data_IF_262467505737
#
_entry.id   IF_262467505737
#
_cell.length_a   1.000
_cell.length_b   1.000
_cell.length_c   1.000
_cell.angle_alpha   90.00
_cell.angle_beta   90.00
_cell.angle_gamma   90.00
#
_symmetry.space_group_name_H-M   'P 1'
#
loop_
_entity.id
_entity.type
_entity.pdbx_description
1 polymer ?
#
# COMPACT_ATOMS: atom_id res chain seq x y z
N UNK A 1 -9.00 -16.23 -6.16
CA UNK A 1 -8.17 -14.89 -7.40
C UNK A 1 -9.55 -13.53 -6.52
N UNK A 2 -9.27 -12.53 -6.96
CA UNK A 2 -10.53 -11.11 -6.72
C UNK A 2 -10.71 -11.18 -7.92
N UNK A 3 -11.83 -10.53 -7.90
CA UNK A 3 -12.67 -10.33 -9.02
C UNK A 3 -12.12 -9.28 -10.17
N UNK A 4 -11.92 -7.92 -9.76
CA UNK A 4 -10.92 -7.18 -10.26
C UNK A 4 -9.68 -7.56 -10.74
N UNK A 5 -9.03 -8.59 -10.07
CA UNK A 5 -7.62 -8.86 -11.15
C UNK A 5 -7.96 -10.01 -12.25
N UNK A 6 -9.22 -11.23 -11.55
CA UNK A 6 -9.62 -11.58 -12.73
C UNK A 6 -9.92 -10.93 -14.34
N UNK A 7 -11.00 -9.75 -13.62
CA UNK A 7 -11.51 -8.77 -14.85
C UNK A 7 -10.68 -8.15 -15.65
N UNK A 8 -9.17 -8.09 -15.03
CA UNK A 8 -8.04 -7.64 -16.02
C UNK A 8 -7.42 -8.46 -16.80
N UNK A 9 -7.43 -10.12 -15.69
CA UNK A 9 -6.74 -10.43 -17.12
C UNK A 9 -7.34 -11.49 -17.68
N UNK A 10 -8.87 -10.99 -17.56
CA UNK A 10 -9.62 -12.00 -19.13
C UNK A 10 -9.47 -10.58 -20.36
N UNK A 11 -9.44 -9.80 -19.67
CA UNK A 11 -9.22 -8.72 -20.96
C UNK A 11 -7.69 -8.54 -21.59
N UNK A 12 -6.62 -9.23 -20.61
CA UNK A 12 -5.50 -9.15 -21.48
C UNK A 12 -5.89 -10.81 -22.22
N UNK A 13 -6.37 -11.70 -21.88
CA UNK A 13 -6.77 -13.13 -22.52
C UNK A 13 -7.70 -12.25 -24.13
N UNK A 14 -8.65 -11.49 -23.89
CA UNK A 14 -9.35 -11.03 -24.66
C UNK A 14 -8.34 -10.45 -26.28
N UNK A 15 -7.66 -9.15 -25.76
CA UNK A 15 -6.27 -8.90 -26.38
C UNK A 15 -5.47 -9.69 -27.25
N UNK A 16 -4.84 -10.78 -26.45
CA UNK A 16 -4.43 -11.97 -26.77
C UNK A 16 -4.93 -12.60 -27.53
N UNK A 17 -5.74 -13.42 -27.15
CA UNK A 17 -6.60 -14.03 -28.34
C UNK A 17 -6.86 -13.86 -29.69
N UNK A 18 -7.18 -12.26 -29.75
CA UNK A 18 -7.65 -11.23 -31.03
C UNK A 18 -5.88 -11.30 -32.22
N UNK A 19 -4.68 -10.50 -31.29
CA UNK A 19 -3.94 -11.09 -31.80
C UNK A 19 -3.24 -12.19 -32.53
N UNK A 20 -4.02 -13.23 -31.62
CA UNK A 20 -3.49 -14.90 -32.39
C UNK A 20 -4.28 -15.03 -33.50
N UNK A 21 -5.71 -14.63 -33.38
CA UNK A 21 -6.57 -14.31 -34.82
C UNK A 21 -5.94 -13.92 -36.17
N UNK A 22 -5.18 -12.40 -35.77
CA UNK A 22 -4.84 -11.92 -37.23
C UNK A 22 -3.49 -12.33 -37.46
N UNK A 23 -3.05 -13.35 -36.31
CA UNK A 23 -1.40 -13.84 -36.75
C UNK A 23 -1.55 -14.74 -37.50
N UNK A 24 -2.59 -15.63 -37.31
CA UNK A 24 -2.84 -17.35 -37.76
C UNK A 24 -4.09 -17.01 -39.32
N UNK A 25 -4.22 -15.75 -39.50
CA UNK A 25 -5.24 -15.53 -40.75
C UNK A 25 -6.21 -16.48 -40.95
N UNK A 26 -7.19 -16.52 -39.29
CA UNK A 26 -8.07 -17.52 -39.05
C UNK A 26 -7.76 -18.71 -39.27
N UNK A 27 -6.55 -19.73 -39.18
CA UNK A 27 -6.59 -20.58 -39.17
C UNK A 27 -6.90 -21.51 -37.87
N UNK A 28 -6.77 -20.87 -36.61
CA UNK A 28 -7.11 -20.64 -35.32
C UNK A 28 -8.60 -19.97 -35.15
N UNK A 29 -9.35 -20.75 -34.47
CA UNK A 29 -10.99 -20.41 -34.03
C UNK A 29 -10.47 -19.75 -32.74
N UNK A 30 -11.24 -17.95 -32.55
CA UNK A 30 -11.08 -17.75 -31.76
C UNK A 30 -11.76 -17.58 -30.35
N UNK A 31 -12.67 -18.63 -30.53
CA UNK A 31 -13.97 -19.10 -29.49
C UNK A 31 -13.36 -20.15 -28.55
N UNK A 32 -12.91 -21.28 -29.72
CA UNK A 32 -12.12 -22.30 -29.07
C UNK A 32 -11.19 -21.64 -28.00
N UNK A 33 -9.95 -20.95 -28.50
CA UNK A 33 -8.66 -20.79 -28.27
C UNK A 33 -9.37 -19.64 -26.55
N UNK A 34 -10.51 -19.02 -27.49
CA UNK A 34 -10.72 -18.22 -25.74
C UNK A 34 -11.19 -19.28 -24.17
N UNK A 35 -12.31 -20.39 -25.07
CA UNK A 35 -12.59 -21.03 -23.60
C UNK A 35 -11.38 -22.03 -23.35
N UNK A 36 -10.23 -22.37 -24.12
CA UNK A 36 -9.15 -22.81 -23.44
C UNK A 36 -8.41 -21.80 -22.59
N UNK A 37 -8.19 -20.71 -23.09
CA UNK A 37 -7.30 -19.44 -22.47
C UNK A 37 -8.13 -19.61 -20.68
N UNK A 38 -9.37 -19.09 -20.80
CA UNK A 38 -10.30 -19.30 -19.75
C UNK A 38 -9.90 -20.23 -18.81
N UNK A 39 -9.97 -21.44 -19.56
CA UNK A 39 -9.55 -23.08 -18.06
C UNK A 39 -8.34 -22.58 -17.96
N UNK A 40 -7.02 -22.59 -18.93
CA UNK A 40 -5.89 -22.77 -17.96
C UNK A 40 -5.47 -21.13 -17.10
N UNK A 41 -6.76 -20.34 -17.37
CA UNK A 41 -6.04 -19.05 -16.27
C UNK A 41 -7.16 -19.54 -14.78
N UNK A 42 -8.18 -20.53 -15.02
CA UNK A 42 -8.60 -21.11 -13.83
C UNK A 42 -7.78 -22.34 -12.86
N UNK A 43 -7.05 -23.20 -13.48
CA UNK A 43 -5.99 -23.62 -13.43
C UNK A 43 -5.05 -22.88 -12.27
N UNK A 44 -4.67 -22.28 -13.17
CA UNK A 44 -3.49 -21.11 -12.30
C UNK A 44 -4.00 -20.34 -11.77
N UNK A 45 -4.83 -19.67 -11.24
CA UNK A 45 -5.63 -19.38 -10.18
C UNK A 45 -6.08 -20.13 -8.85
N UNK A 46 -6.19 -21.34 -9.26
CA UNK A 46 -6.22 -22.52 -8.36
C UNK A 46 -5.38 -22.89 -7.58
N UNK A 47 -4.10 -23.10 -8.18
CA UNK A 47 -2.85 -23.44 -8.19
C UNK A 47 -1.85 -22.64 -7.20
N UNK A 48 -2.63 -20.75 -7.15
CA UNK A 48 -1.96 -20.14 -6.03
C UNK A 48 -3.20 -19.56 -4.97
N UNK A 49 -4.00 -19.99 -4.94
CA UNK A 49 -5.06 -19.30 -4.25
C UNK A 49 -5.43 -19.40 -3.16
N UNK A 50 -4.31 -20.41 -1.70
CA UNK A 50 -4.08 -20.02 -0.90
C UNK A 50 -2.73 -18.92 -0.53
N UNK A 51 -1.94 -18.37 -1.44
CA UNK A 51 -0.96 -17.72 -1.43
C UNK A 51 -1.59 -16.26 -1.55
N UNK A 52 -2.31 -16.41 -2.77
CA UNK A 52 -3.21 -15.35 -3.30
C UNK A 52 -3.90 -14.72 -1.79
N UNK A 53 -5.03 -15.71 -1.40
CA UNK A 53 -5.64 -15.23 -0.43
C UNK A 53 -4.72 -14.37 0.88
N UNK A 54 -3.55 -15.03 1.40
CA UNK A 54 -2.58 -14.47 2.05
C UNK A 54 -1.84 -13.05 1.61
N UNK A 55 -1.40 -12.89 0.39
CA UNK A 55 -1.47 -11.97 0.09
C UNK A 55 -2.37 -11.19 0.38
N UNK A 56 -3.19 -10.69 -0.44
CA UNK A 56 -4.57 -9.94 -0.31
C UNK A 56 -5.28 -9.53 1.08
N UNK A 57 -4.86 -10.61 2.07
CA UNK A 57 -5.41 -10.25 3.59
C UNK A 57 -3.96 -9.29 4.30
N UNK A 58 -2.80 -9.63 3.95
CA UNK A 58 -1.85 -8.40 3.97
C UNK A 58 -2.24 -7.51 3.97
N UNK A 59 -2.20 -6.82 2.24
CA UNK A 59 -3.31 -5.71 1.54
C UNK A 59 -4.11 -4.86 2.57
N UNK A 60 -5.25 -5.86 2.92
CA UNK A 60 -6.44 -5.73 3.28
C UNK A 60 -5.88 -5.24 4.86
N UNK A 61 -5.12 -5.90 5.75
CA UNK A 61 -4.59 -5.23 6.88
C UNK A 61 -3.64 -4.18 6.79
N UNK A 62 -2.69 -3.91 5.84
CA UNK A 62 -1.69 -3.09 6.01
C UNK A 62 -2.63 -1.37 5.30
N UNK A 63 -3.45 -1.61 4.32
CA UNK A 63 -4.66 -0.74 4.24
C UNK A 63 -5.67 -0.14 5.62
N UNK A 64 -6.03 -0.91 6.19
CA UNK A 64 -6.55 -0.94 7.46
C UNK A 64 -5.57 -0.58 8.30
N UNK A 65 -4.51 -0.53 8.39
CA UNK A 65 -3.50 0.25 9.41
C UNK A 65 -2.89 1.45 8.99
N UNK A 66 -3.40 1.95 7.94
CA UNK A 66 -3.49 3.48 7.31
C UNK A 66 -4.57 4.29 7.89
N UNK A 67 -4.73 4.50 9.04
CA UNK A 67 -5.51 5.77 9.99
C UNK A 67 -4.80 7.11 9.46
N UNK A 68 -5.20 8.03 9.17
CA UNK A 68 -5.29 8.97 9.22
C UNK A 68 -4.38 9.57 10.48
N UNK A 69 -3.37 11.01 10.52
CA UNK A 69 -2.73 11.06 11.72
C UNK A 69 -3.78 11.72 12.77
N UNK A 70 -4.70 12.29 11.90
CA UNK A 70 -5.65 13.31 12.43
C UNK A 70 -6.48 12.03 13.36
N UNK A 71 -6.81 10.98 13.32
CA UNK A 71 -7.36 9.85 14.01
C UNK A 71 -6.52 9.73 14.88
N UNK A 72 -5.29 9.02 15.14
CA UNK A 72 -4.11 8.66 15.64
C UNK A 72 -3.80 9.63 16.71
N UNK A 73 -3.84 11.45 16.59
CA UNK A 73 -3.02 12.36 16.69
C UNK A 73 -4.74 13.04 17.77
N UNK A 74 -5.30 12.62 18.84
CA UNK A 74 -6.37 13.08 18.91
C UNK A 74 -5.57 13.76 20.32
N UNK A 75 -7.00 14.59 20.92
CA UNK A 75 -6.81 15.01 22.24
C UNK A 75 -6.36 14.46 23.15
N UNK A 76 -7.02 13.59 22.98
CA UNK A 76 -6.89 12.18 24.39
C UNK A 76 -5.46 11.66 24.22
N UNK A 77 -5.00 11.54 23.34
CA UNK A 77 -3.76 10.35 23.06
C UNK A 77 -2.53 11.83 23.43
N UNK A 78 -2.75 13.12 22.64
CA UNK A 78 -1.29 13.97 22.71
C UNK A 78 -1.41 14.39 23.96
N UNK A 79 -2.42 14.60 25.05
CA UNK A 79 -2.34 15.34 26.16
C UNK A 79 -1.02 14.90 26.50
N UNK A 80 -0.33 13.24 27.48
CA UNK A 80 0.88 13.44 27.80
C UNK A 80 1.92 13.71 27.50
N UNK A 81 2.13 13.11 26.18
CA UNK A 81 3.32 13.15 25.43
C UNK A 81 3.86 15.08 25.40
N UNK A 82 2.53 15.72 24.99
CA UNK A 82 3.44 16.85 24.83
C UNK A 82 3.36 17.83 25.86
N UNK A 83 2.98 17.53 27.43
CA UNK A 83 3.49 18.28 28.21
C UNK A 83 4.33 17.90 28.55
N UNK A 84 5.13 16.50 28.38
CA UNK A 84 6.39 16.16 28.49
C UNK A 84 7.88 16.76 27.69
N UNK A 85 6.75 16.66 26.70
CA UNK A 85 7.75 17.86 25.37
C UNK A 85 8.13 18.97 25.76
N UNK A 86 6.72 19.72 26.44
CA UNK A 86 6.67 21.30 26.56
C UNK A 86 7.78 21.65 27.63
N UNK A 87 7.50 20.25 28.76
CA UNK A 87 8.54 20.38 30.12
C UNK A 87 9.53 20.16 29.69
N UNK A 88 9.86 19.33 28.82
CA UNK A 88 11.83 18.85 28.52
C UNK A 88 12.51 20.00 27.66
N UNK A 89 11.33 20.63 26.72
CA UNK A 89 11.70 21.95 26.12
C UNK A 89 12.07 23.07 26.68
N UNK A 90 11.26 23.33 28.21
CA UNK A 90 11.79 24.36 29.07
C UNK A 90 13.03 24.08 29.63
N UNK A 91 13.08 22.63 30.06
CA UNK A 91 14.27 22.24 30.85
C UNK A 91 15.14 22.49 30.43
N UNK A 92 15.40 22.03 28.93
CA UNK A 92 16.44 22.05 27.84
C UNK A 92 16.80 23.40 27.50
N UNK A 93 16.07 24.95 27.85
CA UNK A 93 16.38 25.62 27.41
C UNK A 93 16.62 26.34 28.63
N UNK A 94 16.47 26.41 29.84
CA UNK A 94 17.50 26.94 31.16
C UNK A 94 18.34 26.14 31.30
N UNK A 95 18.94 24.67 30.58
CA UNK A 95 19.91 24.40 31.05
C UNK A 95 20.80 25.21 30.30
N UNK A 96 20.56 25.27 28.75
CA UNK A 96 21.29 26.41 27.84
C UNK A 96 21.56 27.70 28.63
N UNK A 97 20.21 27.87 29.56
CA UNK A 97 21.39 29.80 29.93
C UNK A 97 21.49 29.71 31.36
N UNK A 98 21.20 28.19 32.02
CA UNK A 98 22.61 27.93 33.02
C UNK A 98 23.45 27.43 32.77
N UNK A 99 24.36 27.25 31.67
CA UNK A 99 25.41 26.47 31.35
C UNK A 99 25.61 27.72 30.04
N UNK A 100 25.53 28.81 29.91
CA UNK A 100 25.70 30.03 28.91
C UNK A 100 26.37 29.26 27.88
N UNK A 101 25.51 28.08 27.43
CA UNK A 101 25.63 27.92 25.71
C UNK A 101 25.02 28.50 25.28
N UNK A 102 25.72 29.59 23.71
CA UNK A 102 24.78 30.08 23.36
C UNK A 102 23.77 29.41 22.39
N UNK A 103 22.71 30.55 22.24
CA UNK A 103 20.91 30.40 21.80
C UNK A 103 21.19 29.93 20.15
N UNK A 104 21.79 29.02 19.78
CA UNK A 104 22.04 28.63 18.29
C UNK A 104 21.50 27.74 17.30
N UNK A 105 21.62 26.44 18.53
CA UNK A 105 21.28 25.45 17.93
C UNK A 105 19.84 24.76 18.39
N UNK A 106 19.76 25.39 19.32
CA UNK A 106 17.93 24.78 19.14
C UNK A 106 16.87 25.25 18.68
N UNK A 107 16.91 26.16 17.89
CA UNK A 107 16.17 27.19 16.96
C UNK A 107 16.09 26.58 15.33
N UNK A 108 17.70 25.83 15.30
CA UNK A 108 17.26 25.08 14.40
C UNK A 108 16.90 23.69 14.37
N UNK A 109 16.69 22.98 15.00
CA UNK A 109 16.46 21.41 14.97
C UNK A 109 14.89 21.59 14.77
N UNK A 110 14.04 22.65 15.32
CA UNK A 110 12.76 22.06 15.38
C UNK A 110 12.19 22.72 14.35
N UNK A 111 12.90 23.61 13.44
CA UNK A 111 12.46 23.97 11.73
C UNK A 111 12.79 23.06 10.54
N UNK A 112 13.01 21.77 11.00
CA UNK A 112 13.49 21.19 9.41
C UNK A 112 12.40 19.66 9.89
#
# INVERSE_FOLDING_TARGET
>A
MRDSHRADAERLLVRAVEEEARRTGGRTDPGVLMARARAALDTIAAGAGEEYAAYTQALDAAAAGQRPLSERLTKETLGTPLLVTGVAAVAAFGADLAFGTATGPALGAGAV
#
